data_IF_075464846290
#
_entry.id   IF_075464846290
#
_cell.length_a   1.000
_cell.length_b   1.000
_cell.length_c   1.000
_cell.angle_alpha   90.00
_cell.angle_beta   90.00
_cell.angle_gamma   90.00
#
_symmetry.space_group_name_H-M   'P 1'
#
loop_
_entity.id
_entity.type
_entity.pdbx_description
1 polymer ?
#
# COMPACT_ATOMS: atom_id res chain seq x y z
N UNK A 1 -13.56 -3.83 3.38
CA UNK A 1 -12.90 -3.27 2.19
C UNK A 1 -11.89 -3.12 1.82
N UNK A 2 -11.16 -3.16 0.42
CA UNK A 2 -9.75 -3.45 0.09
C UNK A 2 -9.33 -1.78 -0.39
N UNK A 3 -7.96 -1.49 0.44
CA UNK A 3 -7.92 -0.28 -0.25
C UNK A 3 -6.42 -0.33 -0.36
N UNK A 4 -5.95 0.88 -1.45
CA UNK A 4 -4.26 0.57 -2.31
C UNK A 4 -3.76 1.79 -1.86
N UNK A 5 -3.13 1.78 -0.70
CA UNK A 5 -2.33 2.97 -0.06
C UNK A 5 -0.52 3.37 -0.44
N UNK A 6 -0.59 4.25 -0.57
CA UNK A 6 0.75 5.12 -1.47
C UNK A 6 1.48 5.32 0.09
N UNK A 7 2.78 4.53 0.20
CA UNK A 7 3.45 4.32 1.34
C UNK A 7 5.15 4.43 0.60
N UNK A 8 5.57 5.08 1.22
CA UNK A 8 7.41 5.68 1.03
C UNK A 8 8.33 4.56 2.68
N UNK A 9 9.22 4.48 2.37
CA UNK A 9 9.99 4.07 3.42
C UNK A 9 9.72 4.13 4.83
N UNK A 10 9.72 5.28 4.79
CA UNK A 10 9.35 5.99 6.48
C UNK A 10 8.07 5.14 6.98
N UNK A 11 6.90 5.56 6.02
CA UNK A 11 5.48 4.56 6.53
C UNK A 11 6.04 3.29 6.67
N UNK A 12 6.22 2.34 5.79
CA UNK A 12 6.53 1.33 5.76
C UNK A 12 7.52 0.97 7.55
N UNK A 13 8.36 1.47 7.77
CA UNK A 13 9.00 1.66 9.20
C UNK A 13 8.07 1.39 10.08
N UNK A 14 7.02 2.04 10.13
CA UNK A 14 6.40 2.99 10.94
C UNK A 14 5.31 1.69 11.03
N UNK A 15 5.03 1.22 9.97
CA UNK A 15 4.25 -0.60 10.16
C UNK A 15 4.77 -1.23 10.69
N UNK A 16 5.84 -1.18 10.42
CA UNK A 16 6.79 -2.78 10.79
C UNK A 16 6.97 -2.36 12.81
N UNK A 17 6.59 -1.38 13.19
CA UNK A 17 7.32 -1.17 14.44
C UNK A 17 6.02 -0.98 15.11
N UNK A 18 4.56 -1.32 14.25
CA UNK A 18 3.50 -1.27 15.70
C UNK A 18 2.80 -0.15 15.16
N UNK A 19 3.22 1.24 14.57
CA UNK A 19 2.50 2.64 14.78
C UNK A 19 1.47 2.19 13.52
N UNK A 20 0.39 2.88 13.84
CA UNK A 20 -0.70 3.32 12.70
C UNK A 20 0.02 4.69 12.21
N UNK A 21 -0.28 4.43 10.36
CA UNK A 21 -0.38 5.66 9.42
C UNK A 21 -1.17 6.42 8.91
N UNK A 22 -1.20 7.42 8.63
CA UNK A 22 -2.44 7.67 7.95
C UNK A 22 -1.73 8.35 6.42
N UNK A 23 -2.42 7.61 5.76
CA UNK A 23 -1.82 7.83 3.94
C UNK A 23 -2.48 8.05 2.41
N UNK A 24 -2.44 8.75 2.09
CA UNK A 24 -3.40 8.63 0.90
C UNK A 24 -4.07 7.49 0.50
N UNK A 25 -5.43 6.81 -0.18
CA UNK A 25 -5.70 5.74 -0.39
C UNK A 25 -6.99 5.82 -1.58
N UNK A 26 -6.85 4.54 -1.90
CA UNK A 26 -7.38 4.57 -3.28
C UNK A 26 -8.25 3.18 -3.36
N UNK A 27 -9.74 3.59 -3.65
CA UNK A 27 -10.20 2.29 -4.36
C UNK A 27 -10.82 1.78 -5.13
N UNK A 28 -10.97 0.41 -5.95
CA UNK A 28 -11.15 0.40 -6.68
C UNK A 28 -13.04 0.39 -7.17
N UNK A 29 -13.03 0.96 -8.42
CA UNK A 29 -14.64 1.36 -8.43
C UNK A 29 -15.69 0.01 -8.48
N UNK A 30 -15.24 -1.41 -8.75
CA UNK A 30 -15.75 -2.45 -8.76
C UNK A 30 -14.87 -3.50 -8.32
N UNK A 31 -15.11 -4.82 -7.88
CA UNK A 31 -13.94 -5.90 -7.81
C UNK A 31 -13.50 -6.46 -9.61
N UNK A 32 -13.67 -5.97 -10.24
CA UNK A 32 -12.92 -5.90 -11.61
C UNK A 32 -11.51 -5.52 -11.61
N UNK A 33 -11.01 -6.58 -12.23
CA UNK A 33 -9.32 -6.56 -12.32
C UNK A 33 -8.72 -5.35 -13.04
N UNK A 34 -9.27 -4.78 -13.94
CA UNK A 34 -9.05 -3.72 -14.27
C UNK A 34 -9.41 -2.27 -13.59
N UNK A 35 -10.11 -2.15 -12.42
CA UNK A 35 -10.45 -1.62 -11.34
C UNK A 35 -9.60 -1.28 -10.20
N UNK A 36 -9.41 -2.59 -10.02
CA UNK A 36 -8.20 -2.66 -9.13
C UNK A 36 -6.71 -2.69 -9.47
N UNK A 37 -6.24 -2.44 -10.59
CA UNK A 37 -5.34 -2.38 -11.47
C UNK A 37 -4.90 -0.94 -11.26
N UNK A 38 -6.33 -0.27 -11.55
CA UNK A 38 -6.71 1.13 -11.92
C UNK A 38 -6.40 1.96 -10.69
N UNK A 39 -6.84 1.58 -9.33
CA UNK A 39 -6.77 1.42 -8.18
C UNK A 39 -5.08 1.49 -7.51
N UNK A 40 -4.67 0.42 -7.68
CA UNK A 40 -3.21 0.29 -7.79
C UNK A 40 -2.01 1.49 -8.39
N UNK A 41 -2.46 1.22 -9.44
CA UNK A 41 -1.73 2.43 -10.73
C UNK A 41 -1.69 3.64 -9.76
N UNK A 42 -2.90 4.10 -9.58
CA UNK A 42 -3.48 5.40 -9.16
C UNK A 42 -2.58 5.62 -7.79
N UNK A 43 -2.48 4.75 -7.12
CA UNK A 43 -1.97 4.92 -5.46
C UNK A 43 -0.52 4.37 -5.66
N UNK A 44 0.01 3.94 -6.99
CA UNK A 44 1.91 3.57 -7.02
C UNK A 44 2.44 5.46 -7.53
N UNK A 45 1.39 6.51 -8.08
CA UNK A 45 2.07 7.24 -8.83
C UNK A 45 2.23 8.35 -7.26
N UNK A 46 3.62 8.50 -7.56
CA UNK A 46 4.45 9.16 -6.59
C UNK A 46 4.99 9.04 -5.34
N UNK A 47 5.28 7.52 -5.36
CA UNK A 47 5.39 6.49 -4.30
C UNK A 47 6.42 5.50 -4.64
N UNK A 48 7.22 4.97 -3.94
CA UNK A 48 7.77 3.78 -4.53
C UNK A 48 7.00 2.35 -3.95
N UNK A 49 6.40 2.56 -3.12
CA UNK A 49 5.13 1.01 -2.60
C UNK A 49 3.79 1.58 -2.56
N UNK A 50 3.10 0.56 -2.77
CA UNK A 50 1.74 0.47 -2.34
C UNK A 50 1.22 -0.69 -1.66
N UNK A 51 0.65 -0.60 -0.43
CA UNK A 51 0.15 -1.14 0.37
C UNK A 51 -0.99 -1.30 0.18
N UNK A 52 -1.70 -2.94 0.51
CA UNK A 52 -3.32 -3.39 -0.09
C UNK A 52 -3.32 -3.64 1.62
N UNK A 53 -4.38 -3.14 2.00
CA UNK A 53 -5.12 -2.97 3.64
C UNK A 53 -6.31 -3.34 3.24
N UNK A 54 -7.05 -4.16 3.93
CA UNK A 54 -8.41 -4.71 4.42
C UNK A 54 -8.60 -4.20 5.69
N UNK A 55 -10.16 -2.99 5.57
CA UNK A 55 -10.53 -2.33 6.71
C UNK A 55 -11.90 -2.49 6.94
N UNK A 56 -12.49 -2.79 7.92
CA UNK A 56 -13.61 -2.73 8.12
C UNK A 56 -14.49 -1.56 7.62
N UNK A 57 -14.17 -0.19 7.92
CA UNK A 57 -15.16 0.89 7.86
C UNK A 57 -13.92 2.01 7.66
N UNK A 58 -13.82 2.26 6.36
CA UNK A 58 -12.49 3.77 5.50
C UNK A 58 -12.73 4.79 6.30
N UNK A 59 -11.74 5.93 6.62
CA UNK A 59 -11.99 6.82 6.94
C UNK A 59 -12.47 8.03 6.19
N UNK A 60 -13.07 8.69 6.37
CA UNK A 60 -13.62 9.73 6.01
C UNK A 60 -12.95 10.58 4.78
N UNK A 61 -12.50 11.24 3.88
CA UNK A 61 -11.89 11.70 3.04
C UNK A 61 -10.59 10.74 2.41
N UNK A 62 -10.14 11.65 1.54
CA UNK A 62 -8.93 10.62 0.89
C UNK A 62 -7.73 10.25 1.67
N UNK A 63 -7.51 10.00 2.75
CA UNK A 63 -6.86 9.39 3.41
C UNK A 63 -7.28 8.19 4.19
N UNK A 64 -6.43 7.06 4.65
CA UNK A 64 -6.80 6.26 5.30
C UNK A 64 -5.90 5.83 6.87
N UNK A 65 -6.33 5.72 7.61
CA UNK A 65 -5.76 5.44 9.20
C UNK A 65 -5.15 3.86 8.84
N UNK A 66 -4.08 3.26 8.87
CA UNK A 66 -3.61 1.91 8.75
C UNK A 66 -3.03 1.16 9.60
N UNK A 67 -2.94 0.08 10.18
CA UNK A 67 -2.12 -0.60 11.00
C UNK A 67 -1.32 -1.98 10.32
N UNK A 68 0.07 -2.42 10.58
CA UNK A 68 0.40 -3.99 10.10
C UNK A 68 -0.97 -4.68 9.79
N UNK A 69 -1.57 -4.92 10.82
CA UNK A 69 -2.68 -5.60 11.10
C UNK A 69 -3.66 -5.89 9.57
N UNK A 70 -3.81 -4.69 9.27
CA UNK A 70 -5.08 -4.68 8.19
C UNK A 70 -3.84 -5.01 7.40
N UNK A 71 -2.78 -4.58 6.85
CA UNK A 71 -2.16 -5.01 5.58
C UNK A 71 -1.90 -6.59 4.77
N UNK A 72 -2.38 -6.54 3.92
CA UNK A 72 -2.57 -7.90 3.22
C UNK A 72 -1.41 -8.17 2.32
N UNK A 73 -0.65 -7.24 1.78
CA UNK A 73 0.39 -7.29 0.87
C UNK A 73 0.86 -5.63 0.14
N UNK A 74 1.92 -6.00 0.04
CA UNK A 74 2.89 -4.68 -0.54
C UNK A 74 3.20 -4.83 -1.90
N UNK A 75 2.85 -4.03 -2.79
CA UNK A 75 3.54 -3.63 -4.58
C UNK A 75 4.70 -2.72 -4.24
N UNK A 76 5.75 -2.86 -4.54
CA UNK A 76 7.16 -2.37 -4.64
C UNK A 76 7.26 -2.25 -6.13
N UNK A 77 7.87 -0.86 -6.60
CA UNK A 77 8.33 -0.38 -7.94
C UNK A 77 10.04 -0.44 -8.04
N UNK A 78 10.97 -1.60 -7.87
CA UNK A 78 12.33 -2.06 -7.47
C UNK A 78 13.13 -1.33 -8.18
N UNK A 79 12.76 -1.26 -9.78
CA UNK A 79 13.48 -0.62 -10.56
C UNK A 79 12.73 0.63 -11.53
N UNK A 80 12.32 1.21 -10.81
CA UNK A 80 11.45 2.25 -11.60
C UNK A 80 11.03 2.28 -13.12
N UNK A 81 10.60 0.78 -13.24
CA UNK A 81 10.15 0.38 -14.24
C UNK A 81 8.64 0.55 -14.83
N UNK A 82 8.13 0.70 -13.63
CA UNK A 82 6.60 0.50 -13.50
C UNK A 82 5.49 -0.54 -13.11
N UNK A 83 6.63 -1.51 -13.48
CA UNK A 83 6.42 -2.70 -12.55
C UNK A 83 6.36 -3.13 -11.40
N UNK A 84 5.26 -3.41 -10.56
CA UNK A 84 5.32 -3.90 -9.49
C UNK A 84 5.46 -5.17 -8.60
N UNK A 85 6.50 -5.19 -7.85
CA UNK A 85 7.00 -6.53 -7.62
C UNK A 85 6.34 -6.79 -6.24
N UNK A 86 5.33 -7.92 -6.14
CA UNK A 86 4.50 -8.49 -4.94
C UNK A 86 5.60 -9.33 -3.73
N UNK A 87 5.13 -8.80 -3.06
CA UNK A 87 5.63 -8.77 -1.29
C UNK A 87 4.77 -9.36 -0.08
N UNK A 88 4.37 -10.71 0.67
CA UNK A 88 3.76 -10.66 1.41
C UNK A 88 4.10 -9.83 2.79
N UNK A 89 3.05 -9.13 3.40
CA UNK A 89 3.09 -8.33 4.56
C UNK A 89 4.67 -8.93 5.29
N UNK A 90 4.36 -10.02 5.77
CA UNK A 90 5.61 -10.68 7.06
C UNK A 90 7.26 -10.09 6.25
N UNK A 91 6.94 -10.00 4.38
CA UNK A 91 8.01 -9.31 3.96
C UNK A 91 8.64 -8.00 4.08
N UNK A 92 7.80 -7.40 5.26
CA UNK A 92 8.11 -5.70 4.82
C UNK A 92 9.79 -5.60 5.50
N UNK A 93 10.47 -6.31 5.85
CA UNK A 93 12.34 -5.95 6.13
C UNK A 93 12.25 -5.76 4.79
N UNK A 94 12.33 -7.14 4.04
CA UNK A 94 13.03 -6.95 2.58
C UNK A 94 12.55 -5.83 1.79
N UNK A 95 11.30 -5.56 1.74
CA UNK A 95 10.82 -4.27 1.16
C UNK A 95 11.57 -3.20 1.31
N UNK A 96 11.81 -3.33 2.54
CA UNK A 96 12.47 -1.99 3.38
C UNK A 96 14.04 -1.54 2.90
N UNK A 97 14.69 -2.67 2.57
CA UNK A 97 15.85 -2.91 2.40
C UNK A 97 16.18 -2.74 0.67
N UNK A 98 14.77 -3.10 0.22
CA UNK A 98 14.95 -3.06 -1.50
C UNK A 98 14.86 -1.05 -1.73
N UNK A 99 14.31 -0.44 -0.56
CA UNK A 99 13.47 0.83 -0.68
C UNK A 99 15.09 1.74 -0.23
N UNK A 100 15.71 1.63 0.51
CA UNK A 100 16.76 1.53 1.11
C UNK A 100 18.59 2.26 0.11
#
# INVERSE_FOLDING_TARGET
>A
MRLYISAGAEALRSLRDGASVTLPAFAAASDDEEDEFAALAAAAEGSPAVVVAEVDQPDEGDDQSVTLDQVDAIHVDVDLSGDLAWFATQEIDEVLRLLS
#
